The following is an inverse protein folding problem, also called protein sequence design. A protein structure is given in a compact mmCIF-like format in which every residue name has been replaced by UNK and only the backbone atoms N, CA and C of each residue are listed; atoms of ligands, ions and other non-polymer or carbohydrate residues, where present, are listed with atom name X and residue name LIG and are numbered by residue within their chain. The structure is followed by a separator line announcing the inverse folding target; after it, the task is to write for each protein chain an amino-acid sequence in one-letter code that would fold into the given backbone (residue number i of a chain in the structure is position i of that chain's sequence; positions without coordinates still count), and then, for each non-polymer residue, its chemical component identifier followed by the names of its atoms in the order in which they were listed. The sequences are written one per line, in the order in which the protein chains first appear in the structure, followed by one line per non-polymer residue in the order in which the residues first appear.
data_IF_782307485548
#
_entry.id   IF_782307485548
#
_cell.length_a   1.000
_cell.length_b   1.000
_cell.length_c   1.000
_cell.angle_alpha   90.00
_cell.angle_beta   90.00
_cell.angle_gamma   90.00
#
_symmetry.space_group_name_H-M   'P 1'
#
loop_
_entity.id
_entity.type
_entity.pdbx_description
1 polymer ?
#
# COMPACT_ATOMS: atom_id res chain seq x y z
N UNK A 1 -47.19 -2.96 -7.55
CA UNK A 1 -47.40 -4.22 -6.90
C UNK A 1 -45.92 -4.90 -6.54
N UNK A 2 -46.08 -5.69 -5.49
CA UNK A 2 -44.70 -6.29 -4.81
C UNK A 2 -44.46 -7.52 -5.78
N UNK A 3 -43.20 -7.46 -6.19
CA UNK A 3 -42.38 -8.62 -6.31
C UNK A 3 -41.76 -9.46 -5.30
N UNK A 4 -42.01 -10.88 -5.04
CA UNK A 4 -41.28 -11.39 -4.11
C UNK A 4 -41.09 -12.37 -4.82
N UNK A 5 -39.28 -13.10 -4.42
CA UNK A 5 -38.50 -13.86 -4.37
C UNK A 5 -38.72 -15.22 -4.53
N UNK A 6 -39.97 -15.84 -4.75
CA UNK A 6 -40.14 -17.41 -4.43
C UNK A 6 -40.88 -17.96 -5.80
N UNK A 7 -40.54 -18.35 -6.48
CA UNK A 7 -40.62 -19.39 -7.89
C UNK A 7 -40.04 -19.56 -9.32
N UNK A 8 -38.08 -19.57 -8.64
CA UNK A 8 -37.28 -19.72 -9.72
C UNK A 8 -36.93 -21.08 -9.90
N UNK A 9 -37.21 -22.00 -9.41
CA UNK A 9 -36.76 -23.63 -8.82
C UNK A 9 -38.23 -24.50 -8.95
N UNK A 10 -38.44 -24.80 -10.46
CA UNK A 10 -39.16 -25.54 -10.97
C UNK A 10 -39.20 -25.78 -12.71
N UNK A 11 -38.31 -26.73 -13.36
CA UNK A 11 -38.06 -27.03 -14.50
C UNK A 11 -37.25 -27.66 -14.51
N UNK A 12 -36.96 -28.87 -14.38
CA UNK A 12 -36.92 -30.44 -15.57
C UNK A 12 -35.95 -30.24 -16.62
N UNK A 13 -35.33 -30.81 -17.04
CA UNK A 13 -35.03 -32.78 -16.66
C UNK A 13 -35.03 -33.16 -18.39
N UNK A 14 -33.87 -33.65 -18.73
CA UNK A 14 -34.10 -34.62 -19.76
C UNK A 14 -34.49 -34.26 -20.78
N UNK A 15 -34.20 -35.00 -22.18
CA UNK A 15 -33.20 -35.58 -22.68
C UNK A 15 -32.59 -34.96 -24.90
N UNK A 16 -32.11 -35.91 -24.93
CA UNK A 16 -32.20 -37.39 -26.15
C UNK A 16 -30.74 -37.48 -26.20
N UNK A 17 -30.85 -38.71 -26.49
CA UNK A 17 -29.54 -39.75 -27.11
C UNK A 17 -29.61 -39.57 -28.71
N UNK A 18 -28.60 -39.85 -29.66
CA UNK A 18 -28.58 -39.92 -31.04
C UNK A 18 -27.14 -40.51 -30.98
N UNK A 19 -26.72 -41.44 -31.57
CA UNK A 19 -25.82 -42.71 -31.49
C UNK A 19 -25.08 -42.10 -33.39
N UNK A 20 -23.74 -42.23 -33.46
CA UNK A 20 -23.69 -42.00 -35.03
C UNK A 20 -21.86 -41.74 -35.04
N UNK A 21 -21.30 -42.97 -34.74
CA UNK A 21 -20.08 -43.01 -36.07
C UNK A 21 -19.30 -42.36 -36.09
N UNK A 22 -17.85 -43.31 -35.61
CA UNK A 22 -16.45 -42.62 -35.66
C UNK A 22 -15.89 -42.28 -36.70
N UNK A 23 -15.55 -40.85 -36.80
CA UNK A 23 -14.01 -40.69 -37.77
C UNK A 23 -13.09 -40.14 -37.18
N UNK A 24 -12.06 -40.59 -36.64
CA UNK A 24 -10.73 -40.41 -36.27
C UNK A 24 -9.65 -39.54 -37.06
N UNK A 25 -10.43 -38.60 -36.83
CA UNK A 25 -9.46 -37.08 -37.30
C UNK A 25 -8.07 -36.91 -36.30
N UNK A 26 -7.20 -37.28 -36.57
CA UNK A 26 -5.87 -36.99 -35.89
C UNK A 26 -5.58 -35.40 -36.62
N UNK A 27 -6.15 -34.53 -35.46
CA UNK A 27 -5.66 -33.25 -35.71
C UNK A 27 -4.63 -32.98 -34.67
N UNK A 28 -3.59 -33.10 -35.48
CA UNK A 28 -2.22 -32.54 -35.22
C UNK A 28 -2.32 -31.40 -34.77
N UNK A 29 -2.52 -30.97 -33.36
CA UNK A 29 -2.31 -29.55 -33.03
C UNK A 29 -0.97 -29.45 -32.83
N UNK A 30 -0.25 -29.03 -34.14
CA UNK A 30 1.01 -27.99 -33.79
C UNK A 30 0.88 -26.71 -32.31
N UNK A 31 1.66 -27.36 -31.68
CA UNK A 31 1.93 -26.02 -30.25
C UNK A 31 2.52 -24.96 -31.09
N UNK A 32 1.72 -23.74 -32.14
CA UNK A 32 2.63 -22.64 -32.32
C UNK A 32 2.47 -21.61 -31.06
N UNK A 33 3.49 -21.37 -30.36
CA UNK A 33 4.06 -20.27 -29.85
C UNK A 33 2.86 -20.00 -28.48
N UNK A 34 3.43 -20.21 -27.79
CA UNK A 34 3.26 -19.69 -26.41
C UNK A 34 3.86 -18.36 -26.50
N UNK A 35 3.16 -17.22 -26.82
CA UNK A 35 3.24 -15.46 -27.14
C UNK A 35 2.75 -15.56 -25.67
N UNK A 36 3.88 -15.01 -25.01
CA UNK A 36 3.96 -14.55 -23.39
C UNK A 36 2.79 -13.58 -23.62
N UNK A 37 1.29 -13.86 -23.29
CA UNK A 37 0.68 -12.58 -22.69
C UNK A 37 1.20 -11.91 -21.93
N UNK A 38 1.97 -11.13 -21.89
CA UNK A 38 3.16 -9.61 -21.39
C UNK A 38 1.78 -8.92 -20.40
N UNK A 39 1.20 -9.39 -20.20
CA UNK A 39 -0.24 -8.68 -19.30
C UNK A 39 1.01 -8.79 -17.60
N UNK A 40 1.73 -7.44 -17.66
CA UNK A 40 2.69 -7.61 -15.94
C UNK A 40 1.17 -7.51 -15.20
N UNK A 41 1.28 -8.04 -13.98
CA UNK A 41 0.31 -8.30 -13.44
C UNK A 41 0.06 -7.10 -12.26
N UNK A 42 -0.65 -6.09 -12.24
CA UNK A 42 -1.26 -5.45 -11.32
C UNK A 42 -0.33 -5.08 -9.90
N UNK A 43 0.92 -4.01 -9.92
CA UNK A 43 1.32 -4.13 -8.70
C UNK A 43 0.93 -4.13 -7.37
N UNK A 44 1.26 -4.27 -6.25
CA UNK A 44 0.65 -4.03 -5.27
C UNK A 44 1.91 -3.46 -4.24
N UNK A 45 1.93 -2.35 -4.29
CA UNK A 45 3.36 -1.71 -3.53
C UNK A 45 2.82 -1.77 -2.24
N UNK A 46 4.14 -1.96 -0.88
CA UNK A 46 4.05 -2.02 0.08
C UNK A 46 5.31 -1.64 0.72
N UNK A 47 5.40 -1.01 2.56
CA UNK A 47 6.60 -0.90 3.18
C UNK A 47 6.93 -1.75 3.75
N UNK A 48 8.09 -1.50 4.64
CA UNK A 48 8.33 -2.49 5.93
C UNK A 48 9.39 -1.83 6.38
N UNK A 49 8.78 -1.23 7.82
CA UNK A 49 9.70 -0.38 8.90
C UNK A 49 10.23 -1.21 9.82
N UNK A 50 11.58 -1.59 9.83
CA UNK A 50 11.97 -2.12 10.91
C UNK A 50 12.56 -1.66 12.36
N UNK A 51 11.22 -1.74 13.31
CA UNK A 51 11.96 -0.62 14.61
C UNK A 51 13.43 -0.87 15.56
N UNK A 52 14.04 -1.87 15.09
CA UNK A 52 14.87 -2.41 15.31
C UNK A 52 16.33 -2.08 14.76
N UNK A 53 16.36 -1.77 13.66
CA UNK A 53 17.38 -1.22 13.05
C UNK A 53 17.05 0.51 13.23
N UNK A 54 15.92 0.94 13.70
CA UNK A 54 15.37 2.28 13.30
C UNK A 54 16.42 3.10 14.45
N UNK A 55 17.39 3.90 14.04
CA UNK A 55 17.95 4.69 15.13
C UNK A 55 17.59 6.66 15.20
N UNK A 56 16.10 6.33 14.79
CA UNK A 56 15.90 8.01 14.91
C UNK A 56 16.82 9.10 14.55
N UNK A 57 17.31 8.78 13.02
CA UNK A 57 18.34 9.75 12.66
C UNK A 57 17.38 10.80 11.77
N UNK A 58 16.20 10.59 11.26
CA UNK A 58 15.41 11.20 10.68
C UNK A 58 16.21 11.80 9.24
N UNK A 59 16.54 11.07 8.56
CA UNK A 59 17.17 11.59 7.36
C UNK A 59 16.25 10.94 6.26
N UNK A 60 15.44 10.06 6.36
CA UNK A 60 14.19 9.62 5.75
C UNK A 60 13.18 10.61 5.30
N UNK A 61 12.92 11.65 6.55
CA UNK A 61 12.23 12.76 6.21
C UNK A 61 12.71 13.77 5.68
N UNK A 62 14.07 14.05 5.81
CA UNK A 62 14.36 15.20 5.09
C UNK A 62 14.93 14.62 3.34
N UNK A 63 15.25 13.30 3.34
CA UNK A 63 15.37 13.30 1.69
C UNK A 63 13.86 12.82 1.32
N UNK A 64 12.80 12.40 1.92
CA UNK A 64 11.18 13.06 1.28
C UNK A 64 11.37 14.43 1.00
N UNK A 65 11.38 15.40 1.59
CA UNK A 65 11.36 16.75 1.61
C UNK A 65 11.88 17.55 0.59
N UNK A 66 12.98 16.70 0.45
CA UNK A 66 13.88 17.31 -0.82
C UNK A 66 13.79 16.79 -2.07
N UNK A 67 13.32 15.60 -1.86
CA UNK A 67 12.99 15.10 -3.39
C UNK A 67 11.82 15.38 -3.71
N UNK A 68 10.47 15.52 -2.53
CA UNK A 68 9.08 15.34 -3.38
C UNK A 68 9.07 17.12 -3.13
N UNK A 69 9.75 18.01 -2.58
CA UNK A 69 9.75 19.34 -2.97
C UNK A 69 8.38 19.61 -1.72
N UNK A 70 8.22 18.79 -0.54
CA UNK A 70 7.51 19.21 0.30
C UNK A 70 7.70 20.80 1.37
N UNK A 71 6.97 21.45 0.86
CA UNK A 71 7.08 22.63 1.83
C UNK A 71 7.56 23.04 3.85
N UNK A 72 7.94 23.67 4.06
CA UNK A 72 7.82 24.12 5.58
C UNK A 72 6.43 23.99 6.38
N UNK A 73 6.62 23.55 7.45
CA UNK A 73 5.17 23.54 8.46
C UNK A 73 4.72 22.16 8.19
N UNK A 74 4.86 21.34 7.22
CA UNK A 74 4.15 19.67 6.78
C UNK A 74 5.13 18.67 6.44
N UNK A 75 4.50 17.95 6.73
CA UNK A 75 5.45 16.60 6.64
C UNK A 75 4.71 15.39 5.82
N UNK A 76 5.65 14.48 5.22
CA UNK A 76 4.61 13.40 4.60
C UNK A 76 5.14 12.11 5.29
N UNK A 77 5.85 12.28 5.98
CA UNK A 77 6.69 10.88 6.87
C UNK A 77 7.44 11.84 8.50
N UNK A 78 6.81 11.23 9.15
CA UNK A 78 7.69 11.73 10.79
C UNK A 78 8.43 10.20 11.48
N UNK A 79 9.70 10.20 12.27
CA UNK A 79 9.99 9.30 12.83
C UNK A 79 9.81 9.66 14.28
N UNK A 80 8.38 9.32 15.04
CA UNK A 80 7.95 9.43 16.50
C UNK A 80 9.27 8.67 17.66
N UNK A 81 10.03 9.22 18.51
CA UNK A 81 10.80 8.90 19.50
C UNK A 81 9.69 8.12 20.36
N UNK A 82 9.69 7.29 21.16
CA UNK A 82 9.23 7.29 22.51
C UNK A 82 9.64 7.67 23.63
N UNK A 83 9.30 7.73 25.16
CA UNK A 83 9.70 7.64 26.25
C UNK A 83 11.00 7.08 26.11
N UNK A 84 11.75 6.95 26.87
CA UNK A 84 12.78 6.33 27.78
C UNK A 84 12.35 5.13 28.22
N UNK A 85 12.87 3.94 27.71
CA UNK A 85 12.76 2.57 28.65
C UNK A 85 13.62 1.70 29.16
N UNK A 86 13.57 1.10 30.11
CA UNK A 86 15.03 0.80 30.74
C UNK A 86 15.35 1.81 32.21
N UNK A 87 15.98 1.23 32.74
CA UNK A 87 17.05 1.94 33.73
C UNK A 87 18.38 2.53 33.63
N UNK A 88 18.99 3.71 33.79
CA UNK A 88 20.62 4.27 34.00
C UNK A 88 21.57 2.90 34.03
N UNK A 89 22.24 2.51 33.60
CA UNK A 89 22.80 3.41 32.15
C UNK A 89 22.68 2.70 30.75
N UNK A 90 21.18 1.84 30.79
CA UNK A 90 20.51 0.67 30.04
C UNK A 90 19.56 0.98 29.44
N UNK A 91 19.34 2.66 28.75
CA UNK A 91 18.34 3.15 28.46
C UNK A 91 18.39 3.30 26.97
N UNK A 92 17.38 2.90 26.25
CA UNK A 92 16.49 2.82 25.18
C UNK A 92 15.46 2.98 24.59
N UNK A 93 15.61 3.82 23.23
CA UNK A 93 14.03 4.45 23.11
C UNK A 93 13.90 3.52 21.45
N UNK A 94 12.27 3.71 21.67
CA UNK A 94 12.01 3.18 20.34
C UNK A 94 11.73 4.29 19.44
N UNK A 95 11.83 3.85 18.18
CA UNK A 95 11.54 5.01 17.01
C UNK A 95 10.78 4.59 16.06
N UNK A 96 9.37 4.92 15.70
CA UNK A 96 8.19 4.83 15.30
C UNK A 96 7.85 5.57 13.74
N UNK A 97 7.85 4.86 12.44
CA UNK A 97 7.85 5.74 11.51
C UNK A 97 5.58 5.93 11.59
N UNK A 98 5.99 7.30 11.06
CA UNK A 98 4.32 7.68 10.79
C UNK A 98 3.99 8.23 9.56
N UNK A 99 3.36 7.80 9.10
CA UNK A 99 3.25 8.70 7.28
C UNK A 99 2.04 7.36 6.65
N UNK A 100 1.45 7.81 5.48
CA UNK A 100 0.45 6.71 4.84
C UNK A 100 0.96 5.60 4.80
N UNK A 101 0.08 4.78 5.13
CA UNK A 101 -0.34 3.82 5.25
C UNK A 101 -0.47 3.26 3.74
N UNK A 102 -1.07 3.99 3.03
CA UNK A 102 -1.17 2.89 1.43
C UNK A 102 -2.48 2.15 1.65
N UNK A 103 -3.64 2.66 2.42
CA UNK A 103 -4.57 0.93 2.55
C UNK A 103 -5.31 0.70 1.43
N UNK A 104 -5.38 -0.41 1.47
CA UNK A 104 -5.97 -1.55 0.91
C UNK A 104 -7.78 -0.90 0.12
N UNK A 105 -7.74 -0.92 1.52
CA UNK A 105 -9.43 -0.13 1.71
C UNK A 105 -9.46 1.12 2.66
N UNK A 106 -8.68 2.39 1.19
CA UNK A 106 -8.73 3.69 2.02
C UNK A 106 -9.72 4.29 2.47
N UNK A 107 -10.35 5.16 3.51
CA UNK A 107 -11.52 5.28 3.96
C UNK A 107 -11.62 7.19 2.80
N UNK A 108 -9.91 7.80 3.45
CA UNK A 108 -9.89 8.66 2.37
C UNK A 108 -9.96 9.26 0.98
N UNK A 109 -10.26 7.71 0.09
CA UNK A 109 -10.61 7.93 -1.37
C UNK A 109 -12.31 7.75 -1.27
N UNK A 110 -12.78 7.21 -0.36
CA UNK A 110 -14.34 6.51 -0.71
C UNK A 110 -15.11 8.00 -0.07
N UNK A 111 -14.44 8.48 0.77
CA UNK A 111 -15.32 10.24 1.14
C UNK A 111 -14.41 11.49 0.29
N UNK A 112 -13.92 11.14 -0.78
CA UNK A 112 -13.76 12.23 -1.64
C UNK A 112 -15.05 12.49 -2.31
N UNK A 113 -15.31 13.60 -2.72
CA UNK A 113 -16.56 14.45 -2.96
C UNK A 113 -16.41 14.28 -4.52
N UNK A 114 -15.15 14.85 -5.23
CA UNK A 114 -14.55 14.88 -6.10
C UNK A 114 -13.84 14.26 -6.93
N UNK A 115 -13.73 12.76 -6.63
CA UNK A 115 -12.95 11.88 -6.87
C UNK A 115 -11.13 12.44 -6.49
N UNK A 116 -10.77 13.18 -6.14
CA UNK A 116 -9.56 13.45 -5.98
C UNK A 116 -8.82 12.69 -5.47
N UNK A 117 -9.31 11.69 -4.32
CA UNK A 117 -8.40 11.23 -3.54
C UNK A 117 -9.09 9.84 -4.44
N UNK A 118 -7.83 8.79 -4.71
CA UNK A 118 -8.18 7.67 -5.97
C UNK A 118 -6.80 6.72 -5.05
N UNK A 119 -7.07 5.14 -5.71
CA UNK A 119 -6.00 4.35 -5.86
C UNK A 119 -6.22 3.73 -6.81
N UNK A 120 -4.61 3.62 -6.97
CA UNK A 120 -4.39 3.52 -8.43
C UNK A 120 -4.69 1.83 -8.50
N UNK A 121 -4.84 1.75 -9.79
CA UNK A 121 -4.89 0.52 -9.78
C UNK A 121 -4.23 -0.52 -10.32
N UNK A 122 -3.41 0.25 -11.21
CA UNK A 122 -1.60 -0.53 -11.09
C UNK A 122 -0.68 -1.04 -10.45
N UNK A 123 -0.96 0.06 -9.37
CA UNK A 123 0.11 0.05 -8.87
C UNK A 123 -0.57 -0.15 -7.07
N UNK A 124 -1.85 0.15 -6.90
CA UNK A 124 -2.33 -0.07 -5.46
C UNK A 124 -2.06 1.42 -5.17
N UNK A 125 -1.22 2.45 -5.23
CA UNK A 125 -0.76 3.65 -4.84
C UNK A 125 -1.78 4.33 -4.12
N UNK A 126 -2.47 4.49 -2.97
CA UNK A 126 -3.43 5.97 -2.68
C UNK A 126 -2.59 7.09 -2.89
N UNK A 127 -3.53 8.05 -3.99
CA UNK A 127 -3.38 9.10 -4.17
C UNK A 127 -4.05 10.23 -4.33
N UNK A 128 -3.73 11.66 -4.48
CA UNK A 128 -4.71 12.82 -4.81
C UNK A 128 -4.53 13.43 -6.26
N UNK A 129 -5.08 13.60 -7.16
CA UNK A 129 -4.79 14.82 -8.00
C UNK A 129 -5.11 16.00 -7.86
N UNK A 130 -4.19 16.34 -7.35
CA UNK A 130 -4.12 18.08 -6.43
C UNK A 130 -5.11 18.99 -7.52
N UNK A 131 -5.17 18.88 -9.07
CA UNK A 131 -6.09 19.51 -9.54
C UNK A 131 -7.78 19.76 -9.32
N UNK A 132 -7.99 18.23 -9.23
CA UNK A 132 -9.41 17.89 -8.36
C UNK A 132 -9.73 18.27 -7.36
N UNK A 133 -8.83 18.23 -6.43
CA UNK A 133 -8.80 18.59 -5.10
C UNK A 133 -9.43 20.17 -4.75
N UNK A 134 -10.78 20.39 -4.18
CA UNK A 134 -11.55 21.20 -3.71
C UNK A 134 -11.13 21.83 -2.57
N UNK A 135 -10.16 21.19 -1.76
CA UNK A 135 -9.87 21.58 -0.34
C UNK A 135 -11.21 21.07 0.84
N UNK A 136 -11.99 20.52 0.67
CA UNK A 136 -12.90 19.85 1.84
C UNK A 136 -12.55 19.78 3.16
N UNK A 137 -11.10 18.62 3.10
CA UNK A 137 -11.07 18.03 4.07
C UNK A 137 -11.63 17.22 4.73
N UNK A 138 -12.52 16.00 3.59
CA UNK A 138 -12.95 15.12 4.25
C UNK A 138 -12.42 13.71 4.38
N UNK A 139 -11.16 14.05 3.31
CA UNK A 139 -9.83 12.76 3.26
C UNK A 139 -9.24 12.73 4.65
N UNK A 140 -8.89 14.19 5.03
CA UNK A 140 -7.84 14.08 6.43
C UNK A 140 -8.99 13.66 7.55
N UNK A 141 -9.91 14.53 7.68
CA UNK A 141 -11.15 13.25 9.03
C UNK A 141 -11.09 12.24 8.97
N UNK A 142 -11.46 11.99 7.50
CA UNK A 142 -11.77 10.13 7.83
C UNK A 142 -10.00 9.11 8.02
N UNK A 143 -9.01 9.80 7.60
CA UNK A 143 -7.82 9.26 7.95
C UNK A 143 -7.39 8.69 9.18
N UNK A 144 -7.28 7.04 9.71
CA UNK A 144 -7.47 6.96 11.06
C UNK A 144 -5.85 6.95 11.21
N UNK A 145 -4.96 7.50 10.55
CA UNK A 145 -3.75 7.80 11.05
C UNK A 145 -3.27 9.02 10.78
N UNK A 146 -3.97 10.23 10.49
CA UNK A 146 -4.06 11.97 10.33
C UNK A 146 -2.72 12.17 10.01
N UNK A 147 -2.45 11.32 8.95
CA UNK A 147 -1.23 11.48 7.81
C UNK A 147 -1.36 12.41 6.82
N UNK A 148 -2.42 13.10 6.78
CA UNK A 148 -2.63 13.89 5.44
C UNK A 148 -2.95 15.61 6.16
N UNK A 149 -2.74 16.24 5.02
CA UNK A 149 -2.56 17.54 5.43
C UNK A 149 -2.56 18.56 4.07
N UNK A 150 -3.51 20.01 4.50
CA UNK A 150 -3.74 20.40 3.03
C UNK A 150 -2.16 21.53 3.05
N UNK A 151 -1.30 21.26 1.51
CA UNK A 151 -0.79 21.80 0.95
C UNK A 151 -0.81 23.41 1.19
N UNK A 152 0.41 23.82 2.07
CA UNK A 152 0.19 25.33 2.11
C UNK A 152 0.04 26.40 1.17
N UNK A 153 0.46 26.42 0.14
CA UNK A 153 0.53 26.95 -1.21
C UNK A 153 -0.57 26.71 -2.22
N UNK A 154 -0.81 25.47 -2.63
CA UNK A 154 -2.26 24.76 -3.54
C UNK A 154 -3.10 25.11 -2.42
N UNK A 155 -3.41 24.40 -1.50
CA UNK A 155 -4.16 24.27 -0.77
C UNK A 155 -5.32 22.80 -0.95
N UNK A 156 -4.37 21.90 -1.42
CA UNK A 156 -4.79 20.68 -1.81
C UNK A 156 -4.63 19.54 -0.70
N UNK A 157 -5.14 18.55 -0.90
CA UNK A 157 -4.74 17.49 -0.15
C UNK A 157 -3.59 16.23 -0.13
N UNK A 158 -2.26 16.74 0.77
CA UNK A 158 -1.13 16.25 0.65
C UNK A 158 -0.79 14.92 1.48
N UNK A 159 -0.31 13.96 1.06
CA UNK A 159 0.52 13.10 1.53
C UNK A 159 1.73 12.38 1.26
N UNK A 160 2.78 11.27 2.12
CA UNK A 160 3.13 10.32 1.22
C UNK A 160 2.44 9.51 -0.13
N UNK A 161 3.01 9.74 -1.20
CA UNK A 161 2.67 9.05 -2.33
C UNK A 161 3.76 7.79 -2.80
N UNK A 162 4.18 6.94 -1.85
CA UNK A 162 6.21 6.18 -1.88
C UNK A 162 6.80 6.93 -3.66
N UNK A 163 6.94 8.37 -3.22
CA UNK A 163 7.58 8.65 -4.59
C UNK A 163 7.18 8.23 -5.87
N UNK A 164 5.47 8.12 -6.16
CA UNK A 164 5.30 8.26 -7.48
C UNK A 164 5.50 9.00 -8.39
N UNK A 165 5.44 10.38 -8.20
CA UNK A 165 5.93 11.34 -8.99
C UNK A 165 7.37 11.54 -9.20
N UNK A 166 7.99 11.43 -8.54
CA UNK A 166 9.48 11.24 -8.15
C UNK A 166 10.34 10.18 -8.68
N UNK A 167 11.29 9.71 -7.16
CA UNK A 167 12.28 8.48 -7.31
C UNK A 167 11.06 7.28 -8.19
N UNK A 168 10.13 6.82 -7.92
CA UNK A 168 9.49 5.97 -8.50
C UNK A 168 9.30 6.14 -9.42
N UNK A 169 8.76 7.11 -10.59
CA UNK A 169 8.79 7.50 -11.73
C UNK A 169 9.91 7.50 -12.29
N UNK A 170 11.58 7.49 -12.19
CA UNK A 170 12.64 7.31 -12.40
C UNK A 170 13.03 5.98 -12.61
N UNK A 171 12.51 4.78 -11.82
CA UNK A 171 13.07 3.23 -11.62
C UNK A 171 13.95 3.63 -10.56
N UNK A 172 14.03 4.30 -9.38
CA UNK A 172 14.28 4.40 -8.09
C UNK A 172 13.49 3.95 -7.20
N UNK A 173 14.55 3.43 -5.92
CA UNK A 173 13.51 3.35 -5.01
C UNK A 173 13.35 4.84 -3.91
N UNK A 174 12.10 4.25 -3.21
CA UNK A 174 11.52 5.98 -2.54
C UNK A 174 12.87 6.35 -1.89
N UNK A 175 12.64 8.02 -1.98
CA UNK A 175 14.04 8.83 -1.02
C UNK A 175 14.02 7.97 0.41
N UNK A 176 12.72 7.89 0.88
CA UNK A 176 13.11 7.58 2.23
C UNK A 176 14.09 6.46 2.24
N UNK A 177 13.67 5.37 1.58
CA UNK A 177 14.28 4.16 1.36
C UNK A 177 15.90 4.33 1.44
N UNK A 178 16.07 4.78 0.25
CA UNK A 178 17.56 5.48 0.00
C UNK A 178 18.27 5.78 0.56
N UNK A 179 17.61 6.63 1.43
CA UNK A 179 18.38 7.84 2.65
C UNK A 179 18.76 7.45 3.59
N UNK A 180 18.24 5.56 3.78
CA UNK A 180 18.18 5.27 5.30
C UNK A 180 19.78 4.91 5.66
N UNK A 181 20.19 5.00 6.32
CA UNK A 181 21.71 4.09 6.32
C UNK A 181 21.89 2.79 7.05
N UNK A 182 20.71 2.85 7.73
CA UNK A 182 20.63 1.26 8.65
C UNK A 182 19.83 0.46 7.85
N UNK A 183 19.14 0.56 7.08
CA UNK A 183 18.29 0.05 6.15
C UNK A 183 16.95 -0.62 6.61
N UNK A 184 16.75 -0.15 7.72
CA UNK A 184 15.58 0.02 8.20
C UNK A 184 13.81 0.02 7.35
N UNK A 185 14.24 0.56 6.19
CA UNK A 185 13.13 0.47 5.47
C UNK A 185 13.50 -0.34 4.26
N UNK A 186 12.13 -1.29 3.93
CA UNK A 186 11.95 -1.96 2.72
C UNK A 186 11.31 -1.48 1.61
N UNK A 187 11.06 -1.32 0.46
CA UNK A 187 9.84 -1.34 -0.49
C UNK A 187 9.74 -2.15 -1.57
N UNK A 188 8.78 -2.49 -2.32
CA UNK A 188 8.46 -3.33 -2.94
C UNK A 188 6.95 -3.86 -3.05
N UNK A 189 7.14 -4.40 -4.20
CA UNK A 189 5.58 -5.29 -4.57
C UNK A 189 5.30 -6.50 -3.62
N UNK A 190 4.10 -6.29 -2.86
CA UNK A 190 4.09 -7.56 -2.46
C UNK A 190 2.96 -8.94 -2.74
N UNK A 191 2.59 -8.46 -4.36
CA UNK A 191 2.87 -9.81 -4.73
C UNK A 191 3.36 -10.27 -6.00
N UNK A 192 4.92 -9.97 -5.38
CA UNK A 192 5.90 -10.87 -6.20
C UNK A 192 6.31 -11.61 -4.82
N UNK A 193 6.36 -12.50 -4.87
CA UNK A 193 7.13 -13.51 -3.71
C UNK A 193 8.54 -13.38 -3.91
N UNK A 194 9.13 -13.12 -4.57
CA UNK A 194 10.62 -12.96 -4.99
C UNK A 194 11.42 -11.60 -4.39
N UNK A 195 10.80 -10.45 -4.51
CA UNK A 195 10.58 -8.94 -3.76
C UNK A 195 11.05 -9.04 -2.18
N UNK A 196 11.91 -8.05 -1.92
CA UNK A 196 12.69 -7.75 -0.78
C UNK A 196 11.52 -7.34 0.44
N UNK A 197 10.45 -7.17 0.45
CA UNK A 197 9.50 -6.68 1.33
C UNK A 197 8.54 -8.48 1.45
N UNK A 198 8.45 -9.04 0.46
CA UNK A 198 7.60 -10.37 0.50
C UNK A 198 8.45 -11.33 1.50
N UNK A 199 10.15 -11.25 1.01
CA UNK A 199 11.04 -12.16 1.86
C UNK A 199 10.52 -11.40 3.69
N UNK A 200 11.08 -10.63 3.35
CA UNK A 200 11.15 -9.46 4.83
C UNK A 200 9.95 -10.01 5.63
N UNK A 201 8.58 -9.60 5.00
CA UNK A 201 7.38 -10.22 6.27
C UNK A 201 6.93 -11.51 6.55
N UNK A 202 7.99 -12.39 5.57
CA UNK A 202 7.44 -13.87 5.86
C UNK A 202 8.67 -14.20 6.42
N UNK A 203 9.49 -13.71 6.96
CA UNK A 203 11.28 -14.28 7.83
C UNK A 203 10.55 -13.53 9.02
N UNK A 204 10.54 -12.16 8.61
CA UNK A 204 10.34 -11.62 10.62
C UNK A 204 8.95 -11.60 11.05
N UNK A 205 8.58 -11.57 12.43
CA UNK A 205 7.51 -11.28 13.13
C UNK A 205 6.58 -9.62 12.43
N UNK A 206 5.75 -9.11 12.13
CA UNK A 206 5.41 -7.97 11.95
C UNK A 206 3.99 -7.93 12.31
N UNK A 207 3.55 -6.56 12.65
CA UNK A 207 2.39 -5.98 12.73
C UNK A 207 1.82 -4.69 11.91
N UNK A 208 1.00 -4.36 11.51
CA UNK A 208 0.33 -3.47 11.00
C UNK A 208 -0.65 -2.49 12.10
N UNK A 209 -0.07 -1.21 11.54
CA UNK A 209 -1.11 -0.12 12.61
C UNK A 209 -2.65 -0.16 12.78
N UNK A 210 -3.39 0.08 13.79
CA UNK A 210 -5.34 0.05 13.87
C UNK A 210 -6.24 -0.98 12.46
N UNK A 211 -5.43 -2.04 12.20
CA UNK A 211 -6.16 -3.51 11.74
C UNK A 211 -7.17 -3.91 12.12
N UNK A 212 -7.97 -3.37 13.44
CA UNK A 212 -9.36 -3.20 13.63
C UNK A 212 -10.07 -2.77 12.57
N UNK A 213 -10.37 -1.03 12.48
CA UNK A 213 -10.57 -0.29 11.33
C UNK A 213 -10.62 -1.47 9.77
N UNK A 214 -10.18 -2.17 9.59
CA UNK A 214 -10.59 -2.92 8.17
C UNK A 214 -10.31 -2.09 6.97
N UNK A 215 -9.04 -1.05 7.43
CA UNK A 215 -8.63 -0.25 6.03
C UNK A 215 -7.16 -1.17 5.63
N UNK A 216 -6.72 -2.14 6.40
CA UNK A 216 -5.84 -3.48 5.48
C UNK A 216 -4.61 -2.36 5.02
N UNK A 217 -3.80 -1.60 6.06
CA UNK A 217 -2.79 -1.27 5.49
C UNK A 217 -1.59 -2.02 4.72
N UNK A 218 -1.05 -1.34 4.23
CA UNK A 218 0.73 -1.95 2.94
C UNK A 218 1.89 -1.20 3.46
N UNK A 219 1.69 -0.55 4.94
CA UNK A 219 2.81 -0.33 5.99
C UNK A 219 2.80 -1.19 6.36
N UNK A 220 4.02 -2.65 6.63
CA UNK A 220 4.24 -3.16 7.95
C UNK A 220 4.91 -2.83 8.87
N UNK A 221 5.48 -3.46 10.16
CA UNK A 221 6.04 -3.08 11.04
C UNK A 221 7.39 -4.27 11.76
N UNK A 222 8.12 -4.65 11.86
CA UNK A 222 8.51 -5.36 12.75
C UNK A 222 8.78 -4.61 14.13
N UNK A 223 8.33 -5.20 14.65
CA UNK A 223 8.27 -4.44 16.51
C UNK A 223 9.70 -4.61 17.22
N UNK A 224 9.86 -3.52 17.77
CA UNK A 224 10.62 -2.86 18.63
C UNK A 224 10.72 -4.13 19.96
N UNK A 225 11.92 -4.84 19.92
CA UNK A 225 11.78 -5.76 20.84
C UNK A 225 12.83 -6.03 22.60
N UNK A 226 12.97 -4.71 22.43
CA UNK A 226 13.85 -4.50 23.59
C UNK A 226 13.00 -3.29 25.12
N UNK A 227 13.15 -3.76 25.87
CA UNK A 227 12.63 -3.18 26.91
C UNK A 227 10.95 -3.00 26.76
N UNK A 228 10.43 -4.28 26.63
CA UNK A 228 9.17 -4.62 27.12
C UNK A 228 9.71 -5.40 28.72
N UNK A 229 8.61 -4.36 29.41
CA UNK A 229 8.74 -4.25 31.27
C UNK A 229 7.06 -5.44 31.03
#
# INVERSE_FOLDING_TARGET
MSCSRRNFLAGSGAVIFTTGVATTSVLTSTNSDASADNTEAAKRYGMLHDENACIGCTACTEACREVNKVPEGVSRLEINRSEPMGEYPDVEYRFTRTSCQHCENPPCVYVCPTGAAYKDEETGIVDVHKEKCVGCGYCLAACPYQVRFFHPEDHSADKCNFCRDTNLAAGKQPACVESCPTKALVFGDLNDPQSTISKAITVNAVYRDKVHLGTKPKLYKVPFHKGEV
#
